data_IF_871039213035
#
_entry.id   IF_871039213035
#
_cell.length_a   1.000
_cell.length_b   1.000
_cell.length_c   1.000
_cell.angle_alpha   90.00
_cell.angle_beta   90.00
_cell.angle_gamma   90.00
#
_symmetry.space_group_name_H-M   'P 1'
#
loop_
_entity.id
_entity.type
_entity.pdbx_description
1 polymer ?
#
# COMPACT_ATOMS: atom_id res chain seq x y z
N UNK A 1 15.86 -19.34 -12.37
CA UNK A 1 15.29 -19.18 -13.70
C UNK A 1 13.87 -19.54 -13.08
N UNK A 2 12.84 -18.28 -13.13
CA UNK A 2 10.89 -18.26 -12.98
C UNK A 2 10.71 -18.77 -14.19
N UNK A 3 9.94 -19.97 -14.21
CA UNK A 3 9.10 -20.38 -15.45
C UNK A 3 7.92 -20.06 -15.27
N UNK A 4 7.53 -19.35 -16.04
CA UNK A 4 6.17 -18.76 -16.42
C UNK A 4 5.72 -17.88 -17.27
N UNK A 5 4.99 -17.45 -18.15
CA UNK A 5 4.67 -16.55 -18.99
C UNK A 5 5.70 -15.27 -19.27
N UNK A 6 6.18 -15.69 -20.94
CA UNK A 6 6.62 -14.53 -21.51
C UNK A 6 5.99 -13.14 -21.78
N UNK A 7 4.29 -12.97 -21.70
CA UNK A 7 4.28 -11.63 -22.02
C UNK A 7 3.25 -10.92 -20.84
N UNK A 8 3.69 -11.57 -19.32
CA UNK A 8 2.47 -10.74 -18.04
C UNK A 8 3.32 -9.41 -17.70
N UNK A 9 2.79 -8.77 -16.78
CA UNK A 9 2.78 -8.57 -16.30
C UNK A 9 4.19 -8.85 -15.03
N UNK A 10 5.00 -7.86 -14.32
CA UNK A 10 6.58 -8.16 -13.90
C UNK A 10 6.21 -7.81 -12.86
N UNK A 11 6.20 -7.97 -11.48
CA UNK A 11 6.68 -7.69 -9.99
C UNK A 11 7.92 -8.16 -9.93
N UNK A 12 9.03 -7.00 -9.05
CA UNK A 12 9.90 -7.41 -8.23
C UNK A 12 9.80 -7.75 -7.19
N UNK A 13 9.97 -8.50 -5.94
CA UNK A 13 9.73 -8.25 -4.51
C UNK A 13 10.82 -8.53 -4.12
N UNK A 14 11.42 -7.29 -3.20
CA UNK A 14 12.61 -6.93 -2.01
C UNK A 14 12.45 -8.14 -1.57
N UNK A 15 11.06 -7.71 -0.49
CA UNK A 15 11.22 -8.44 0.63
C UNK A 15 9.91 -9.08 0.82
N UNK A 16 9.90 -10.48 1.25
CA UNK A 16 8.77 -11.26 1.52
C UNK A 16 8.81 -12.09 3.12
N UNK A 17 7.85 -10.92 3.73
CA UNK A 17 7.95 -11.63 5.20
C UNK A 17 6.86 -12.64 5.48
N UNK A 18 7.21 -13.61 5.89
CA UNK A 18 6.03 -14.86 5.86
C UNK A 18 5.62 -15.17 7.36
N UNK A 19 4.70 -15.72 7.45
CA UNK A 19 4.30 -16.18 9.03
C UNK A 19 5.07 -17.89 8.70
N UNK A 20 5.06 -18.32 10.11
CA UNK A 20 5.65 -19.95 9.39
C UNK A 20 4.60 -20.56 10.13
N UNK A 21 4.45 -21.07 8.77
CA UNK A 21 3.30 -22.59 8.67
C UNK A 21 3.59 -23.15 9.63
N UNK A 22 4.59 -23.66 10.30
CA UNK A 22 4.67 -24.54 11.20
C UNK A 22 4.75 -24.42 12.84
N UNK A 23 4.60 -22.68 13.21
CA UNK A 23 4.63 -22.47 14.48
C UNK A 23 3.40 -21.07 14.21
N UNK A 24 2.03 -21.62 14.95
CA UNK A 24 1.51 -21.11 15.47
C UNK A 24 1.68 -20.67 17.01
N UNK A 25 1.70 -19.79 17.66
CA UNK A 25 2.27 -19.96 18.64
C UNK A 25 1.28 -20.52 19.96
N UNK A 26 -0.12 -20.37 19.47
CA UNK A 26 -0.90 -20.98 20.12
C UNK A 26 -1.31 -22.56 20.18
N UNK A 27 -0.55 -23.32 19.02
CA UNK A 27 -0.23 -24.38 18.83
C UNK A 27 0.74 -25.00 19.51
N UNK A 28 2.17 -24.50 19.44
CA UNK A 28 3.35 -24.69 19.60
C UNK A 28 4.06 -24.49 20.52
N UNK A 29 4.21 -22.95 20.81
CA UNK A 29 4.58 -22.34 21.91
C UNK A 29 5.91 -21.52 21.45
N UNK A 30 6.08 -21.43 20.05
CA UNK A 30 7.35 -21.43 19.25
C UNK A 30 6.72 -20.03 18.22
N UNK A 31 7.49 -18.75 18.43
CA UNK A 31 7.43 -17.26 17.91
C UNK A 31 8.07 -17.23 16.80
N UNK A 32 7.06 -16.94 15.38
CA UNK A 32 7.45 -16.35 14.48
C UNK A 32 7.79 -14.96 14.57
N UNK A 33 8.62 -14.18 14.86
CA UNK A 33 9.26 -12.49 15.08
C UNK A 33 9.58 -12.21 13.25
N UNK A 34 8.78 -10.98 13.12
CA UNK A 34 9.25 -10.65 11.68
C UNK A 34 10.26 -9.41 12.11
N UNK A 35 11.20 -9.10 11.41
CA UNK A 35 11.98 -7.67 11.47
C UNK A 35 11.10 -6.47 12.03
N UNK A 36 11.59 -5.79 13.14
CA UNK A 36 11.32 -4.46 13.51
C UNK A 36 11.85 -3.52 12.38
N UNK A 37 12.49 -3.65 12.09
CA UNK A 37 12.89 -2.83 10.43
C UNK A 37 13.34 -3.35 9.34
N UNK A 38 12.91 -2.78 8.23
CA UNK A 38 13.06 -3.50 6.74
C UNK A 38 12.99 -1.68 6.07
N UNK A 39 14.28 -1.86 5.47
CA UNK A 39 14.76 -0.53 4.14
C UNK A 39 15.09 -1.54 3.32
N UNK A 40 14.23 -1.00 2.48
CA UNK A 40 14.39 -1.15 0.61
C UNK A 40 14.56 0.27 0.37
N UNK A 41 15.53 0.44 -0.92
CA UNK A 41 16.01 1.47 -1.14
C UNK A 41 16.60 2.03 -2.90
N UNK A 42 16.37 2.59 -3.60
CA UNK A 42 17.18 2.57 -4.84
C UNK A 42 16.34 1.13 -5.89
N UNK A 43 15.44 0.88 -6.10
CA UNK A 43 14.44 -0.09 -7.03
C UNK A 43 14.38 0.66 -8.15
N UNK A 44 14.78 0.39 -9.36
CA UNK A 44 14.14 1.06 -10.63
C UNK A 44 14.04 -0.18 -11.26
N UNK A 45 12.39 0.09 -12.33
CA UNK A 45 12.13 -0.78 -13.24
C UNK A 45 12.99 -0.15 -14.78
N UNK A 46 13.84 -0.64 -15.22
CA UNK A 46 14.53 0.04 -16.85
C UNK A 46 13.77 -1.12 -17.57
N UNK A 47 14.13 -0.45 -18.81
CA UNK A 47 13.88 -1.21 -20.49
C UNK A 47 12.70 -2.39 -20.34
N UNK A 48 11.64 -1.56 -19.96
CA UNK A 48 10.44 -1.88 -19.70
C UNK A 48 9.30 -1.74 -21.44
N UNK A 49 9.14 -3.22 -22.09
CA UNK A 49 8.39 -3.07 -22.98
C UNK A 49 7.07 -1.77 -22.78
N UNK A 50 6.62 -1.37 -24.37
CA UNK A 50 5.69 -0.56 -24.40
C UNK A 50 4.42 -1.04 -24.14
N UNK A 51 4.34 -2.25 -23.92
CA UNK A 51 2.69 -2.88 -23.45
C UNK A 51 2.58 -3.61 -22.47
N UNK A 52 3.77 -3.16 -21.41
CA UNK A 52 3.83 -4.43 -20.38
C UNK A 52 4.26 -3.34 -19.13
N UNK A 53 4.01 -3.62 -17.61
CA UNK A 53 4.06 -2.92 -16.73
C UNK A 53 5.28 -3.88 -15.90
N UNK A 54 6.25 -2.88 -15.09
CA UNK A 54 7.42 -3.81 -13.82
C UNK A 54 7.21 -2.93 -12.74
N UNK A 55 6.34 -3.67 -12.14
CA UNK A 55 6.24 -2.89 -10.44
C UNK A 55 7.54 -3.16 -9.60
N UNK A 56 8.03 -2.33 -8.52
CA UNK A 56 8.72 -2.55 -7.87
C UNK A 56 7.84 -2.89 -6.73
N UNK A 57 7.84 -3.84 -6.06
CA UNK A 57 7.18 -4.23 -4.87
C UNK A 57 8.46 -4.64 -3.57
N UNK A 58 8.35 -3.61 -2.68
CA UNK A 58 9.08 -3.25 -1.57
C UNK A 58 9.03 -4.39 -0.40
N UNK A 59 7.62 -4.26 -0.18
CA UNK A 59 7.09 -5.77 0.60
C UNK A 59 5.83 -6.15 0.34
N UNK A 60 6.32 -7.97 0.26
CA UNK A 60 5.09 -8.65 0.22
C UNK A 60 4.68 -9.51 1.63
N UNK A 61 3.23 -9.55 1.79
CA UNK A 61 3.25 -10.29 2.74
C UNK A 61 2.08 -11.79 2.65
N UNK A 62 1.99 -12.56 3.48
CA UNK A 62 0.74 -13.69 2.95
C UNK A 62 -0.35 -12.91 3.67
N UNK A 63 -1.70 -13.69 3.19
CA UNK A 63 -2.84 -13.06 3.63
C UNK A 63 -3.44 -13.85 4.64
N UNK A 64 -2.71 -14.27 5.36
CA UNK A 64 -2.88 -15.31 6.80
C UNK A 64 -1.87 -14.57 8.16
N UNK A 65 -1.49 -13.21 7.75
CA UNK A 65 -0.46 -12.28 8.67
C UNK A 65 -1.60 -12.34 10.12
N UNK A 66 -2.42 -11.63 9.64
CA UNK A 66 -3.51 -11.88 11.37
C UNK A 66 -3.65 -12.90 12.30
N UNK A 67 -3.10 -14.01 11.81
CA UNK A 67 -3.27 -15.04 12.50
C UNK A 67 -1.88 -14.86 13.25
N UNK A 68 -1.01 -14.42 13.24
CA UNK A 68 0.45 -13.86 13.73
C UNK A 68 0.39 -13.39 15.31
N UNK A 69 -0.55 -13.28 15.88
CA UNK A 69 -0.74 -12.32 17.45
C UNK A 69 0.57 -12.16 18.37
N UNK A 70 1.52 -13.22 17.96
CA UNK A 70 2.59 -12.60 19.08
C UNK A 70 4.29 -12.39 17.56
N UNK A 71 3.38 -11.55 16.94
CA UNK A 71 4.87 -11.73 15.40
C UNK A 71 5.99 -10.85 15.70
N UNK A 72 5.83 -10.03 16.94
CA UNK A 72 6.98 -9.02 17.37
C UNK A 72 7.54 -9.20 18.26
N UNK A 73 8.74 -9.05 18.49
CA UNK A 73 9.57 -9.13 19.82
C UNK A 73 9.60 -7.49 20.44
N UNK A 74 8.80 -6.32 19.96
CA UNK A 74 8.59 -5.23 20.65
C UNK A 74 7.27 -4.82 20.81
N UNK A 75 6.51 -4.80 22.17
CA UNK A 75 5.47 -3.84 21.98
C UNK A 75 4.91 -2.78 21.45
N UNK A 76 3.65 -2.60 20.57
CA UNK A 76 3.17 -1.63 20.33
C UNK A 76 3.06 -0.41 21.14
N UNK A 77 4.26 0.98 19.98
CA UNK A 77 4.22 1.88 20.62
C UNK A 77 2.39 3.01 20.63
N UNK A 78 2.63 3.72 20.98
CA UNK A 78 1.48 4.70 21.62
C UNK A 78 0.83 5.10 20.27
N UNK A 79 1.59 4.87 19.01
CA UNK A 79 0.67 5.17 17.52
C UNK A 79 0.43 3.58 17.06
N UNK A 80 -0.05 2.79 17.54
CA UNK A 80 -0.28 1.82 17.93
C UNK A 80 0.82 0.32 16.79
N UNK A 81 1.90 0.79 16.27
CA UNK A 81 2.47 0.09 15.41
C UNK A 81 4.12 -0.15 16.08
N UNK A 82 4.86 -1.23 15.67
CA UNK A 82 6.00 -1.57 16.47
C UNK A 82 7.02 -2.35 15.65
N UNK A 83 6.69 -2.14 14.34
CA UNK A 83 8.00 -2.27 13.34
C UNK A 83 7.72 -1.46 12.20
N UNK A 84 8.97 -1.26 11.43
CA UNK A 84 9.51 0.42 10.57
C UNK A 84 9.68 -0.29 9.55
N UNK A 85 9.25 0.08 8.23
CA UNK A 85 9.22 -0.25 6.76
C UNK A 85 9.34 0.97 6.12
N UNK A 86 10.65 1.32 5.43
CA UNK A 86 11.12 2.41 4.72
C UNK A 86 11.30 2.13 3.41
N UNK A 87 10.04 2.48 2.78
CA UNK A 87 10.93 2.25 1.06
C UNK A 87 11.10 3.54 0.42
N UNK A 88 12.10 3.30 -0.28
CA UNK A 88 12.80 4.75 -0.95
C UNK A 88 13.35 4.82 -2.03
N UNK A 89 13.03 5.79 -2.99
CA UNK A 89 13.13 5.84 -4.77
C UNK A 89 12.58 4.06 -5.45
N UNK A 90 11.76 4.00 -4.95
CA UNK A 90 10.93 2.20 -5.55
C UNK A 90 10.43 3.19 -7.08
N UNK A 91 10.76 3.01 -7.87
CA UNK A 91 10.36 3.65 -9.38
C UNK A 91 9.75 2.43 -9.95
N UNK A 92 8.87 2.16 -10.24
CA UNK A 92 8.14 1.35 -11.20
C UNK A 92 7.77 1.73 -12.56
N UNK A 93 7.55 1.09 -13.52
CA UNK A 93 7.04 1.84 -14.92
C UNK A 93 5.80 1.01 -15.15
N UNK A 94 4.67 1.69 -15.17
CA UNK A 94 3.32 1.63 -15.90
C UNK A 94 3.18 2.01 -17.21
N UNK A 95 2.88 1.05 -18.35
CA UNK A 95 3.06 1.93 -19.83
C UNK A 95 1.47 1.32 -20.07
N UNK A 96 1.10 0.00 -19.70
CA UNK A 96 -0.27 0.05 -19.96
C UNK A 96 -1.46 0.41 -18.65
N UNK A 97 -2.26 1.46 -19.34
CA UNK A 97 -2.82 2.18 -17.38
C UNK A 97 -4.47 1.58 -17.23
N UNK A 98 -4.11 0.10 -17.02
CA UNK A 98 -5.00 -0.66 -16.61
C UNK A 98 -3.75 -1.33 -15.60
N UNK A 99 -4.68 -1.67 -14.25
CA UNK A 99 -3.97 -2.77 -13.37
C UNK A 99 -4.78 -3.18 -12.39
N UNK A 100 -4.81 -4.97 -12.10
CA UNK A 100 -6.04 -5.37 -11.74
C UNK A 100 -6.42 -4.87 -10.08
N UNK A 101 -6.83 -5.22 -9.58
CA UNK A 101 -7.06 -4.88 -8.35
C UNK A 101 -5.88 -5.01 -6.92
N UNK A 102 -5.44 -6.44 -7.48
CA UNK A 102 -4.31 -7.13 -6.50
C UNK A 102 -3.28 -7.61 -7.52
N UNK A 103 -2.79 -6.83 -8.67
CA UNK A 103 -1.83 -6.73 -9.82
C UNK A 103 -0.75 -6.27 -9.46
N UNK A 104 0.03 -6.45 -9.06
CA UNK A 104 1.58 -5.75 -9.37
C UNK A 104 2.11 -4.20 -8.14
N UNK A 105 2.24 -4.50 -7.19
CA UNK A 105 1.97 -3.75 -5.83
C UNK A 105 3.46 -3.08 -5.35
N UNK A 106 2.98 -1.82 -4.78
CA UNK A 106 4.32 -1.63 -4.35
C UNK A 106 4.54 -1.82 -3.03
N UNK A 107 3.41 -2.00 -2.61
CA UNK A 107 2.99 -2.99 -0.69
C UNK A 107 1.92 -3.85 -1.17
N UNK A 108 2.31 -4.91 -0.76
CA UNK A 108 1.55 -5.86 -0.98
C UNK A 108 1.13 -6.55 0.51
N UNK A 109 0.03 -6.46 0.89
CA UNK A 109 -0.22 -7.13 2.16
C UNK A 109 -1.68 -7.59 2.52
N UNK A 110 -2.19 -8.58 1.12
CA UNK A 110 -3.32 -9.14 1.05
C UNK A 110 -4.01 -9.78 2.25
N UNK A 111 -5.59 -9.97 2.42
CA UNK A 111 -6.02 -10.86 3.41
C UNK A 111 -7.36 -9.92 3.54
N UNK A 112 -7.92 -10.51 4.34
CA UNK A 112 -9.37 -9.58 4.75
C UNK A 112 -9.28 -9.78 6.26
N UNK A 113 -9.72 -8.29 6.61
CA UNK A 113 -10.20 -7.42 7.48
C UNK A 113 -11.27 -8.07 8.40
N UNK A 114 -11.74 -9.11 8.12
CA UNK A 114 -13.10 -9.66 8.12
C UNK A 114 -12.61 -10.96 8.99
N UNK A 115 -11.27 -11.46 9.13
CA UNK A 115 -10.86 -11.99 9.37
C UNK A 115 -9.59 -11.48 11.09
N UNK A 116 -10.06 -10.28 10.93
CA UNK A 116 -9.02 -10.06 12.33
C UNK A 116 -9.72 -10.22 13.55
N UNK A 117 -9.06 -10.86 14.52
CA UNK A 117 -9.79 -11.27 15.99
C UNK A 117 -9.57 -10.71 17.09
N UNK A 118 -10.08 -10.27 17.83
CA UNK A 118 -9.62 -9.80 19.19
C UNK A 118 -8.87 -10.24 19.34
N UNK A 119 -7.80 -11.10 19.61
CA UNK A 119 -6.43 -11.24 19.92
C UNK A 119 -5.33 -10.76 19.11
N UNK A 120 -5.53 -10.74 17.57
CA UNK A 120 -5.11 -9.95 16.95
C UNK A 120 -4.87 -8.71 16.91
N UNK A 121 -5.94 -8.03 17.19
CA UNK A 121 -5.89 -6.43 17.46
C UNK A 121 -5.74 -6.25 18.87
N UNK A 122 -6.06 -6.86 19.71
CA UNK A 122 -5.88 -6.53 20.96
C UNK A 122 -4.37 -6.68 22.10
N UNK A 123 -3.98 -7.96 20.88
CA UNK A 123 -2.54 -8.21 21.19
C UNK A 123 -1.26 -6.78 21.40
N UNK A 124 -0.72 -6.58 22.36
CA UNK A 124 0.34 -6.02 22.59
C UNK A 124 1.87 -6.19 21.32
N UNK A 125 1.99 -7.76 20.79
CA UNK A 125 3.06 -7.82 20.56
C UNK A 125 2.64 -8.38 18.67
N UNK A 126 1.34 -8.09 18.50
CA UNK A 126 0.68 -8.99 17.17
C UNK A 126 2.08 -7.47 16.10
N UNK A 127 2.49 -8.48 15.54
CA UNK A 127 3.15 -7.46 14.52
C UNK A 127 2.36 -6.26 13.20
N UNK A 128 2.42 -4.90 13.46
CA UNK A 128 1.80 -4.15 12.97
C UNK A 128 2.47 -2.76 12.48
N UNK A 129 3.15 -3.18 11.07
CA UNK A 129 4.04 -1.78 10.44
C UNK A 129 3.57 -0.51 10.30
N UNK A 130 4.27 -0.12 10.63
CA UNK A 130 4.10 1.71 9.91
C UNK A 130 5.41 1.55 8.43
N UNK A 131 4.85 1.51 7.82
CA UNK A 131 5.26 1.91 5.83
C UNK A 131 5.72 3.29 5.53
N UNK A 132 6.53 3.54 5.13
CA UNK A 132 7.14 4.65 4.50
C UNK A 132 7.31 4.73 3.40
N UNK A 133 6.21 5.77 2.50
CA UNK A 133 7.16 5.66 0.95
C UNK A 133 7.64 7.09 0.73
N UNK A 134 9.35 6.59 0.95
CA UNK A 134 9.59 8.10 0.21
C UNK A 134 9.85 8.07 -1.36
N UNK A 135 9.40 9.40 -2.42
CA UNK A 135 9.44 9.15 -3.38
C UNK A 135 9.73 8.35 -4.19
N UNK A 136 8.43 7.30 -4.12
CA UNK A 136 8.02 6.43 -4.71
C UNK A 136 6.98 6.44 -6.24
N UNK A 137 7.44 5.58 -7.45
CA UNK A 137 6.97 6.23 -8.78
C UNK A 137 6.15 5.15 -8.91
N UNK A 138 5.74 4.91 -9.82
CA UNK A 138 3.86 5.01 -8.82
C UNK A 138 4.06 3.82 -7.70
N UNK A 139 3.58 4.81 -6.54
CA UNK A 139 3.27 4.12 -5.26
C UNK A 139 1.99 3.14 -5.75
N UNK A 140 2.22 2.26 -5.35
CA UNK A 140 0.62 0.83 -5.27
C UNK A 140 0.34 0.94 -4.44
N UNK A 141 -0.78 0.65 -3.00
CA UNK A 141 -0.66 0.43 -1.88
C UNK A 141 -1.95 -0.65 -2.41
N UNK A 142 -1.94 -1.98 -1.98
CA UNK A 142 -2.93 -3.16 -1.89
C UNK A 142 -2.39 -3.64 0.13
N UNK A 143 -3.35 -2.75 0.98
CA UNK A 143 -3.30 -3.09 2.35
C UNK A 143 -4.65 -4.34 2.73
N UNK A 144 -5.32 -4.94 2.55
CA UNK A 144 -6.44 -5.43 2.96
C UNK A 144 -6.73 -6.48 3.87
N UNK A 145 -5.42 -7.05 4.13
CA UNK A 145 -5.65 -8.23 5.33
C UNK A 145 -4.67 -8.23 6.38
N UNK A 146 -3.77 -7.21 6.75
CA UNK A 146 -3.39 -7.20 7.63
C UNK A 146 -3.33 -5.82 8.70
N UNK A 147 -3.22 -5.38 9.65
CA UNK A 147 -3.50 -3.92 10.15
C UNK A 147 -2.12 -3.04 9.78
N UNK A 148 -2.33 -2.21 8.91
CA UNK A 148 -0.73 -1.13 8.92
C UNK A 148 -0.78 0.08 9.34
N UNK A 149 -0.44 0.74 8.84
CA UNK A 149 -0.07 2.51 8.79
C UNK A 149 0.69 2.81 7.94
N UNK A 150 0.50 3.60 6.58
CA UNK A 150 1.18 3.67 5.60
C UNK A 150 0.70 5.45 5.51
N UNK A 151 2.25 5.60 5.17
CA UNK A 151 2.89 7.09 5.30
C UNK A 151 3.60 7.57 3.69
N UNK A 152 3.34 8.34 3.27
CA UNK A 152 3.52 8.50 1.85
C UNK A 152 4.01 10.09 1.71
N UNK A 153 5.20 10.20 1.36
CA UNK A 153 5.83 11.18 0.61
C UNK A 153 6.50 11.71 -0.32
N UNK A 154 6.03 12.47 -1.32
CA UNK A 154 6.44 12.41 -2.59
C UNK A 154 6.28 11.85 -3.18
N UNK A 155 6.59 12.08 -4.75
CA UNK A 155 6.92 10.77 -5.72
C UNK A 155 5.61 10.99 -6.33
N UNK A 156 4.75 9.26 -6.66
CA UNK A 156 3.49 9.43 -7.50
C UNK A 156 2.62 8.29 -6.41
N UNK A 157 1.53 8.52 -5.86
CA UNK A 157 0.80 7.65 -5.95
C UNK A 157 -0.70 7.18 -7.14
N UNK A 158 -0.45 6.17 -7.15
CA UNK A 158 -1.56 5.84 -8.26
C UNK A 158 -2.64 4.55 -7.59
N UNK A 159 -2.82 4.31 -6.19
CA UNK A 159 -3.87 3.68 -5.63
C UNK A 159 -3.22 3.02 -4.24
N UNK A 160 -4.56 3.53 -3.42
CA UNK A 160 -4.79 3.04 -2.22
C UNK A 160 -5.92 2.21 -1.55
N UNK A 161 -5.53 0.86 -1.54
CA UNK A 161 -6.47 -0.02 -1.47
C UNK A 161 -6.27 -0.59 0.22
N UNK A 162 -7.52 -0.50 0.89
CA UNK A 162 -7.61 -0.86 2.15
C UNK A 162 -8.70 -1.77 2.79
N UNK A 163 -9.35 -2.19 1.50
CA UNK A 163 -10.88 -2.80 1.44
C UNK A 163 -12.00 -2.00 2.77
N UNK A 164 -11.68 -1.07 3.04
CA UNK A 164 -12.53 -0.44 4.01
C UNK A 164 -12.38 -0.68 5.79
N UNK A 165 -10.87 -1.39 5.74
CA UNK A 165 -10.68 -1.24 6.59
C UNK A 165 -10.22 -0.85 7.59
N UNK A 166 -9.78 -1.03 9.20
CA UNK A 166 -9.10 0.09 9.96
C UNK A 166 -7.67 0.53 10.03
N UNK A 167 -7.17 0.08 8.69
CA UNK A 167 -5.72 1.01 8.17
C UNK A 167 -5.95 2.06 7.69
N UNK A 168 -4.57 3.34 7.98
CA UNK A 168 -4.73 4.63 8.24
C UNK A 168 -3.84 4.76 7.26
N UNK A 169 -4.13 5.54 6.48
CA UNK A 169 -3.06 5.93 4.74
C UNK A 169 -3.16 7.66 5.17
N UNK A 170 -2.15 8.07 5.25
CA UNK A 170 -1.30 9.59 4.94
C UNK A 170 -0.34 9.58 3.42
N UNK A 171 -0.89 10.58 2.71
CA UNK A 171 -0.47 11.35 1.63
C UNK A 171 0.21 12.23 1.75
N UNK A 172 1.14 13.05 1.34
CA UNK A 172 2.05 14.22 2.27
C UNK A 172 3.04 14.91 0.99
N UNK A 173 2.60 15.74 0.16
CA UNK A 173 3.31 16.29 -1.10
C UNK A 173 3.49 14.97 -2.15
N UNK A 174 2.63 14.41 -2.72
CA UNK A 174 2.38 13.26 -3.60
C UNK A 174 1.79 14.05 -4.83
N UNK A 175 2.29 13.56 -5.95
CA UNK A 175 1.40 13.37 -7.56
C UNK A 175 0.36 12.37 -7.00
N UNK A 176 -1.09 12.51 -7.49
CA UNK A 176 -1.53 11.71 -7.56
C UNK A 176 -2.50 11.74 -8.73
N UNK A 177 -2.35 10.66 -9.58
CA UNK A 177 -2.78 10.16 -10.74
C UNK A 177 -3.04 8.45 -10.68
N UNK A 178 -4.38 8.31 -10.24
CA UNK A 178 -5.01 7.04 -9.82
C UNK A 178 -5.11 6.35 -11.24
N UNK A 179 -4.91 4.58 -11.12
CA UNK A 179 -4.86 4.05 -12.66
C UNK A 179 -6.11 2.82 -11.99
N UNK A 180 -7.11 2.78 -12.90
CA UNK A 180 -8.26 2.07 -12.72
C UNK A 180 -7.73 0.60 -13.01
N UNK A 181 -8.53 0.10 -13.17
CA UNK A 181 -8.73 -1.09 -13.41
C UNK A 181 -9.58 -1.44 -14.65
N UNK A 182 -9.27 -2.55 -15.32
CA UNK A 182 -10.23 -2.76 -17.20
C UNK A 182 -11.51 -2.12 -16.45
N UNK A 183 -12.46 -1.98 -15.49
CA UNK A 183 -13.93 -1.71 -15.68
C UNK A 183 -13.53 0.11 -15.27
N UNK A 184 -12.50 0.62 -14.97
CA UNK A 184 -12.67 2.21 -14.62
C UNK A 184 -12.47 2.74 -13.25
N UNK A 185 -12.55 1.25 -12.38
CA UNK A 185 -12.50 1.24 -11.37
C UNK A 185 -10.99 2.10 -10.54
N UNK A 186 -11.16 3.32 -9.40
CA UNK A 186 -10.12 3.83 -9.40
C UNK A 186 -9.72 3.68 -7.35
N UNK A 187 -9.07 2.49 -7.45
CA UNK A 187 -9.32 2.33 -5.76
C UNK A 187 -8.76 3.21 -5.19
N UNK A 188 -9.55 3.77 -4.70
CA UNK A 188 -8.72 5.14 -3.26
C UNK A 188 -9.58 5.03 -2.05
N UNK A 189 -9.34 4.84 -1.05
CA UNK A 189 -10.02 5.00 0.50
C UNK A 189 -9.98 6.36 0.83
N UNK A 190 -10.44 6.96 0.20
CA UNK A 190 -10.57 8.66 0.29
C UNK A 190 -11.17 9.15 1.76
N UNK A 191 -12.08 8.33 2.49
CA UNK A 191 -12.48 8.16 3.63
C UNK A 191 -11.52 7.89 4.74
N UNK A 192 -10.64 6.78 4.55
CA UNK A 192 -9.13 6.50 5.78
C UNK A 192 -7.89 7.17 4.90
N UNK A 193 -8.15 8.02 3.90
CA UNK A 193 -6.71 8.82 3.73
C UNK A 193 -6.87 9.58 3.66
N UNK A 194 -5.67 10.32 4.66
CA UNK A 194 -5.58 12.01 5.12
C UNK A 194 -4.47 12.48 4.09
N UNK A 195 -5.21 13.38 3.40
CA UNK A 195 -4.08 13.93 2.06
C UNK A 195 -4.06 15.18 1.84
N UNK A 196 -2.74 15.73 2.45
CA UNK A 196 -1.99 17.26 2.42
C UNK A 196 -1.30 17.44 1.16
N UNK A 197 -1.24 18.42 0.95
CA UNK A 197 -0.06 19.36 0.15
C UNK A 197 -0.09 18.51 -1.07
N UNK A 198 -1.18 17.84 -1.85
CA UNK A 198 -0.91 17.23 -2.61
C UNK A 198 -1.42 17.43 -3.73
N UNK A 199 -0.74 17.14 -5.03
CA UNK A 199 -1.12 17.42 -6.64
C UNK A 199 -2.05 16.50 -7.03
N UNK A 200 -2.96 16.98 -7.69
CA UNK A 200 -3.96 16.12 -8.18
C UNK A 200 -4.12 16.09 -9.76
N UNK A 201 -3.82 14.79 -10.54
CA UNK A 201 -3.38 15.12 -11.89
C UNK A 201 -4.92 13.87 -12.57
N UNK A 202 -5.30 14.06 -13.78
CA UNK A 202 -6.24 13.22 -14.62
C UNK A 202 -6.32 11.56 -14.06
N UNK A 203 -6.93 10.83 -13.44
CA UNK A 203 -7.06 9.74 -14.03
C UNK A 203 -6.77 8.93 -14.77
N UNK A 204 -6.23 8.39 -14.98
CA UNK A 204 -5.67 7.61 -15.93
C UNK A 204 -6.83 6.64 -17.07
N UNK A 205 -7.37 6.77 -18.31
CA UNK A 205 -7.77 5.75 -18.92
C UNK A 205 -9.40 6.45 -18.89
N UNK A 206 -8.79 7.63 -18.73
CA UNK A 206 -10.87 8.08 -18.52
C UNK A 206 -11.88 8.23 -17.44
N UNK A 207 -11.18 7.67 -16.46
CA UNK A 207 -11.61 7.56 -15.05
C UNK A 207 -11.76 9.06 -14.38
N UNK A 208 -12.68 8.71 -13.41
CA UNK A 208 -12.93 9.71 -12.67
C UNK A 208 -12.98 9.47 -11.17
N UNK A 209 -11.98 10.81 -10.09
CA UNK A 209 -12.01 10.38 -8.75
C UNK A 209 -13.23 9.85 -7.85
N UNK A 210 -13.77 9.54 -6.86
CA UNK A 210 -14.91 9.34 -6.66
C UNK A 210 -14.22 9.27 -4.71
N UNK A 211 -15.53 10.07 -3.80
CA UNK A 211 -15.35 9.84 -2.39
C UNK A 211 -15.15 11.26 -2.44
N UNK A 212 -15.28 11.63 -1.09
CA UNK A 212 -15.20 12.98 -0.44
C UNK A 212 -13.75 13.20 0.25
N UNK A 213 -12.57 13.83 0.32
CA UNK A 213 -11.07 13.91 0.43
C UNK A 213 -11.28 14.21 2.07
N UNK A 214 -9.99 13.80 2.90
CA UNK A 214 -10.20 14.55 3.93
C UNK A 214 -8.21 14.90 3.98
N UNK A 215 -8.44 16.02 4.39
CA UNK A 215 -7.27 16.99 4.52
C UNK A 215 -7.24 18.23 3.79
N UNK A 216 -6.22 19.08 3.33
CA UNK A 216 -6.11 20.26 3.20
C UNK A 216 -4.31 20.62 2.21
N UNK A 217 -4.58 21.90 1.60
CA UNK A 217 -3.64 22.26 0.78
C UNK A 217 -3.11 21.67 -0.47
N UNK A 218 -4.48 20.46 -1.24
CA UNK A 218 -4.48 20.07 -2.07
C UNK A 218 -5.01 20.66 -3.51
N UNK A 219 -4.59 20.85 -4.55
CA UNK A 219 -4.66 21.35 -6.09
C UNK A 219 -4.92 20.60 -6.98
N UNK A 220 -5.67 20.64 -7.89
CA UNK A 220 -6.16 19.82 -8.53
C UNK A 220 -4.94 20.54 -9.71
N UNK A 221 -4.24 20.26 -11.08
CA UNK A 221 -3.43 20.40 -11.83
C UNK A 221 -4.40 19.75 -13.21
N UNK A 222 -4.95 18.48 -13.19
CA UNK A 222 -5.66 18.11 -14.17
C UNK A 222 -7.13 18.80 -14.35
N UNK A 223 -7.98 18.38 -15.18
CA UNK A 223 -9.50 18.93 -15.25
C UNK A 223 -10.10 19.13 -14.34
N UNK A 224 -10.40 20.54 -13.93
CA UNK A 224 -11.13 20.32 -13.14
C UNK A 224 -13.20 19.68 -12.80
N UNK A 225 -13.61 19.09 -13.88
CA UNK A 225 -14.40 18.12 -14.18
C UNK A 225 -14.14 16.75 -13.62
N UNK A 226 -12.66 16.33 -13.93
CA UNK A 226 -12.13 14.92 -12.73
C UNK A 226 -11.77 15.14 -11.60
N UNK A 227 -12.02 16.52 -11.41
CA UNK A 227 -11.40 17.08 -9.60
C UNK A 227 -11.78 15.94 -8.35
N UNK A 228 -11.34 15.50 -7.33
CA UNK A 228 -11.89 15.07 -6.39
C UNK A 228 -12.60 15.90 -5.72
N UNK A 229 -13.64 15.29 -5.11
CA UNK A 229 -14.29 16.56 -4.00
C UNK A 229 -13.31 16.92 -2.99
N UNK A 230 -12.79 18.21 -3.09
CA UNK A 230 -12.01 18.58 -2.47
C UNK A 230 -12.69 19.57 -1.18
N UNK A 231 -12.32 19.23 0.00
CA UNK A 231 -12.75 19.74 1.20
C UNK A 231 -13.12 21.85 1.15
N UNK A 232 -13.76 22.16 0.92
CA UNK A 232 -13.87 23.61 0.73
C UNK A 232 -13.25 24.19 2.19
N UNK A 233 -13.24 23.22 3.45
CA UNK A 233 -12.70 23.80 4.62
C UNK A 233 -11.88 22.87 4.79
N UNK A 234 -10.67 23.45 5.45
CA UNK A 234 -9.84 22.30 5.97
C UNK A 234 -10.34 21.39 7.12
N UNK A 235 -10.24 20.22 7.44
CA UNK A 235 -10.60 19.91 8.36
C UNK A 235 -9.37 19.66 9.49
N UNK A 236 -9.08 20.50 10.44
CA UNK A 236 -8.13 20.35 10.94
C UNK A 236 -8.18 19.20 12.20
#
# INVERSE_FOLDING_TARGET
>A
IQTGRPNDNFEFCAVTALRSQFTDYAVTGRKTLLPDNITVDGMTAINVQPIQNAVMCGIKLPADLYQNTVGSRNKKGSDGTNARITLRNLHSVINNPSIELAAAQTVDIPGDAANWTADYLNSDYSWIPRITLDNCIPAIIHTPGAKAVVDIHGGKLARVYTNGNGNRCRVTGADIELIPDASGVVYFAADKTLVTGCSWLNPTNGATYTGTLRGSGNEMIGDSAKAPNLPANAFI
#
